data_IF_269863920066
#
_entry.id   IF_269863920066
#
_cell.length_a   1.000
_cell.length_b   1.000
_cell.length_c   1.000
_cell.angle_alpha   90.00
_cell.angle_beta   90.00
_cell.angle_gamma   90.00
#
_symmetry.space_group_name_H-M   'P 1'
#
loop_
_entity.id
_entity.type
_entity.pdbx_description
1 polymer ?
#
# COMPACT_ATOMS: atom_id res chain seq x y z
N UNK A 1 41.97 26.07 8.16
CA UNK A 1 41.37 25.81 9.12
C UNK A 1 40.10 25.03 8.84
N UNK A 2 39.71 23.90 8.29
CA UNK A 2 38.67 23.15 7.67
C UNK A 2 37.51 23.24 9.17
N UNK A 3 36.50 24.15 8.80
CA UNK A 3 34.90 23.84 9.38
C UNK A 3 34.24 22.80 9.38
N UNK A 4 34.13 21.90 10.33
CA UNK A 4 33.17 20.73 10.33
C UNK A 4 32.06 21.23 9.95
N UNK A 5 30.70 20.48 9.01
CA UNK A 5 29.67 20.82 9.04
C UNK A 5 28.98 19.81 9.93
N UNK A 6 28.75 20.02 11.19
CA UNK A 6 27.98 19.61 12.29
C UNK A 6 26.72 19.19 11.14
N UNK A 7 26.37 17.81 11.19
CA UNK A 7 24.67 17.33 10.61
C UNK A 7 23.99 17.11 11.99
N UNK A 8 23.00 17.85 12.54
CA UNK A 8 22.60 17.92 13.69
C UNK A 8 21.26 16.96 13.23
N UNK A 9 21.67 15.50 13.26
CA UNK A 9 21.12 14.54 13.08
C UNK A 9 19.66 14.08 14.74
N UNK A 10 19.25 15.35 14.88
CA UNK A 10 18.12 14.12 15.61
C UNK A 10 16.99 15.56 16.26
N UNK A 11 15.64 15.39 15.53
CA UNK A 11 14.42 16.46 16.08
C UNK A 11 14.11 17.32 14.95
N UNK A 12 14.09 16.74 13.77
CA UNK A 12 13.19 17.56 12.34
C UNK A 12 12.44 16.49 11.44
N UNK A 13 11.10 15.96 12.02
CA UNK A 13 10.11 15.48 12.00
C UNK A 13 9.24 16.61 10.57
N UNK A 14 9.69 18.13 10.14
CA UNK A 14 9.53 18.54 8.70
C UNK A 14 10.34 19.07 8.72
N UNK A 15 10.54 18.68 7.06
CA UNK A 15 11.38 19.46 6.44
C UNK A 15 11.27 20.94 5.64
N UNK A 16 9.69 21.14 6.04
CA UNK A 16 9.16 22.00 5.32
C UNK A 16 9.80 23.36 5.78
N UNK A 17 10.63 23.94 4.94
CA UNK A 17 11.54 25.62 4.69
C UNK A 17 12.38 25.39 5.72
N UNK A 18 13.31 24.53 5.15
CA UNK A 18 14.83 25.33 5.48
C UNK A 18 15.31 26.48 4.85
N UNK A 19 15.29 27.56 5.25
CA UNK A 19 16.01 28.53 5.04
C UNK A 19 17.88 28.91 5.11
N UNK A 20 18.69 28.31 4.08
CA UNK A 20 19.70 28.62 3.90
C UNK A 20 20.30 30.05 3.81
N UNK A 21 21.34 29.97 4.58
CA UNK A 21 22.11 32.00 4.46
C UNK A 21 23.36 31.68 3.80
N UNK A 22 23.70 32.91 3.22
CA UNK A 22 24.96 32.92 2.53
C UNK A 22 26.16 33.23 3.93
N UNK A 23 27.11 33.37 3.71
CA UNK A 23 28.11 33.68 4.68
C UNK A 23 28.05 35.63 4.90
N UNK A 24 27.01 35.95 4.74
CA UNK A 24 27.00 37.43 4.94
C UNK A 24 25.33 37.64 5.36
N UNK A 25 24.75 36.46 5.69
CA UNK A 25 23.39 36.44 6.62
C UNK A 25 22.15 36.72 5.42
N UNK A 26 22.58 36.59 4.25
CA UNK A 26 21.56 36.77 3.10
C UNK A 26 20.75 35.33 3.19
N UNK A 27 19.18 35.55 3.39
CA UNK A 27 18.87 34.14 2.57
C UNK A 27 18.85 33.46 1.19
N UNK A 28 19.64 32.79 1.02
CA UNK A 28 19.30 31.89 -0.32
C UNK A 28 17.91 31.25 -0.69
N UNK A 29 17.72 31.48 -1.91
CA UNK A 29 16.03 31.39 -2.06
C UNK A 29 16.17 29.90 -1.67
N UNK A 30 14.78 29.53 -1.31
CA UNK A 30 14.46 28.18 -0.66
C UNK A 30 14.67 27.29 -1.53
N UNK A 31 15.71 26.29 -1.22
CA UNK A 31 16.03 24.75 -1.81
C UNK A 31 14.76 24.20 -1.64
N UNK A 32 13.85 23.84 -2.96
CA UNK A 32 12.85 22.71 -2.75
C UNK A 32 13.43 21.41 -2.22
N UNK A 33 13.26 21.13 -1.56
CA UNK A 33 14.02 19.67 -1.15
C UNK A 33 13.49 18.92 -2.16
N UNK A 34 13.87 18.25 -3.30
CA UNK A 34 13.08 17.31 -4.36
C UNK A 34 13.74 16.53 -3.66
N UNK A 35 12.44 15.15 -3.35
CA UNK A 35 12.70 14.33 -3.02
C UNK A 35 12.30 13.94 -1.21
N UNK A 36 11.12 14.44 -0.96
CA UNK A 36 10.59 13.59 0.09
C UNK A 36 9.53 12.49 -0.77
N UNK A 37 10.07 10.95 0.12
CA UNK A 37 9.50 10.71 -0.81
C UNK A 37 8.13 10.49 -0.71
N UNK A 38 7.42 10.35 -1.75
CA UNK A 38 5.82 10.46 -1.80
C UNK A 38 5.44 10.32 -0.20
N UNK A 39 4.36 10.81 0.32
CA UNK A 39 3.42 10.41 1.25
C UNK A 39 2.60 8.81 1.03
N UNK A 40 2.78 7.96 2.13
CA UNK A 40 1.80 6.87 1.30
C UNK A 40 0.59 7.39 2.27
N UNK A 41 -0.57 7.35 1.80
CA UNK A 41 -1.94 7.86 1.51
C UNK A 41 -2.75 6.76 2.18
N UNK A 42 -2.22 5.78 2.63
CA UNK A 42 -3.00 4.76 2.84
C UNK A 42 -2.20 4.69 5.00
N UNK A 43 -3.43 4.33 5.82
CA UNK A 43 -3.49 3.74 7.34
C UNK A 43 -3.58 2.47 6.86
N UNK A 44 -2.90 1.82 7.96
CA UNK A 44 -3.41 0.60 8.80
C UNK A 44 -2.10 -0.10 7.70
N UNK A 45 -1.18 0.04 7.05
CA UNK A 45 -0.52 -0.31 5.78
C UNK A 45 0.19 -1.91 5.92
N UNK A 46 1.06 -2.39 7.21
CA UNK A 46 0.93 -3.36 7.75
C UNK A 46 0.08 -4.37 8.07
N UNK A 47 -1.44 -4.07 8.23
CA UNK A 47 -2.42 -4.49 9.29
C UNK A 47 -1.62 -4.79 10.92
N UNK A 48 -1.31 -3.85 11.27
CA UNK A 48 -0.67 -3.97 12.62
C UNK A 48 -1.78 -3.80 13.59
N UNK A 49 -3.09 -2.77 13.45
CA UNK A 49 -3.64 -2.19 14.58
C UNK A 49 -4.50 -2.68 14.97
N UNK A 50 -4.54 -4.12 14.60
CA UNK A 50 -6.53 -5.03 15.36
C UNK A 50 -5.80 -6.25 15.47
N UNK A 51 -4.77 -6.77 15.69
CA UNK A 51 -3.91 -7.77 15.89
C UNK A 51 -5.15 -8.95 15.29
N UNK A 52 -5.55 -10.17 15.54
CA UNK A 52 -6.14 -11.32 15.00
C UNK A 52 -7.80 -10.56 14.39
N UNK A 53 -8.10 -10.16 13.20
CA UNK A 53 -9.17 -9.84 12.88
C UNK A 53 -9.82 -10.25 11.84
N UNK A 54 -11.10 -10.37 11.00
CA UNK A 54 -11.56 -10.83 9.73
C UNK A 54 -12.13 -9.06 9.49
N UNK A 55 -11.99 -8.05 10.42
CA UNK A 55 -12.47 -6.62 9.33
C UNK A 55 -11.05 -5.50 9.95
N UNK A 56 -9.60 -6.10 9.00
CA UNK A 56 -8.80 -4.96 9.30
C UNK A 56 -9.42 -3.45 9.24
N UNK A 57 -9.34 -2.66 9.98
CA UNK A 57 -8.98 -1.14 10.38
C UNK A 57 -8.70 -0.64 8.83
N UNK A 58 -9.24 0.31 8.53
CA UNK A 58 -9.39 1.37 7.31
C UNK A 58 -9.37 0.65 5.99
N UNK A 59 -9.83 -0.41 5.96
CA UNK A 59 -10.03 -1.54 4.91
C UNK A 59 -11.34 -1.88 4.99
N UNK A 60 -11.75 -2.42 3.62
CA UNK A 60 -12.94 -2.95 3.52
C UNK A 60 -12.63 -4.12 2.99
N UNK A 61 -13.93 -5.25 3.37
CA UNK A 61 -13.74 -6.41 2.95
C UNK A 61 -15.36 -6.99 2.19
N UNK A 62 -14.30 -7.58 1.31
CA UNK A 62 -15.85 -7.93 0.08
C UNK A 62 -15.59 -9.95 0.03
N UNK A 63 -16.87 -10.22 0.38
CA UNK A 63 -16.63 -11.87 0.03
C UNK A 63 -17.80 -12.46 -0.54
N UNK A 64 -17.29 -13.37 -1.64
CA UNK A 64 -18.68 -13.82 -2.73
C UNK A 64 -19.86 -14.60 -1.95
N UNK A 65 -19.55 -15.20 -0.46
CA UNK A 65 -20.37 -15.67 0.40
C UNK A 65 -20.17 -14.53 1.88
N UNK A 66 -21.13 -14.00 1.96
CA UNK A 66 -21.28 -12.99 3.22
C UNK A 66 -21.10 -14.02 4.58
N UNK A 67 -21.18 -15.58 4.24
CA UNK A 67 -21.43 -16.51 6.07
C UNK A 67 -19.67 -17.05 5.80
N UNK A 68 -18.78 -16.80 4.96
CA UNK A 68 -17.77 -17.09 4.55
C UNK A 68 -16.62 -16.02 5.77
N UNK A 69 -17.10 -15.57 6.96
CA UNK A 69 -16.07 -14.48 7.54
C UNK A 69 -14.42 -15.05 7.77
N UNK A 70 -14.12 -16.13 7.67
CA UNK A 70 -12.63 -16.65 8.29
C UNK A 70 -12.06 -16.12 6.63
N UNK A 71 -12.17 -15.95 5.85
CA UNK A 71 -11.78 -16.27 4.16
C UNK A 71 -10.35 -15.10 4.32
N UNK A 72 -10.93 -13.89 4.58
CA UNK A 72 -10.08 -12.91 4.70
C UNK A 72 -10.18 -12.73 6.39
N UNK A 73 -8.54 -12.63 6.78
CA UNK A 73 -8.22 -12.12 7.89
C UNK A 73 -7.04 -11.97 8.24
N UNK A 74 -6.48 -11.09 9.33
CA UNK A 74 -4.99 -10.70 9.95
C UNK A 74 -4.36 -11.82 10.97
N UNK A 75 -3.37 -12.35 10.40
CA UNK A 75 -2.72 -13.48 11.46
C UNK A 75 -1.47 -13.16 11.39
N UNK A 76 -0.82 -13.21 12.55
CA UNK A 76 0.31 -13.31 13.37
C UNK A 76 1.57 -14.10 12.42
N UNK A 77 2.92 -13.80 12.67
CA UNK A 77 3.46 -14.14 12.36
C UNK A 77 4.32 -14.51 10.75
N UNK A 78 4.96 -14.61 10.70
CA UNK A 78 5.67 -14.53 9.17
C UNK A 78 5.38 -13.37 8.25
N UNK A 79 4.70 -12.14 8.77
CA UNK A 79 4.76 -10.77 8.15
C UNK A 79 6.15 -10.99 7.07
N UNK A 80 5.83 -9.69 6.34
CA UNK A 80 7.12 -8.55 5.46
C UNK A 80 7.59 -7.87 6.18
N UNK A 81 6.55 -7.19 7.28
CA UNK A 81 7.19 -5.78 8.15
C UNK A 81 6.16 -5.71 9.24
N UNK A 82 6.61 -5.81 10.42
CA UNK A 82 5.97 -6.35 11.85
C UNK A 82 5.49 -7.53 12.26
N UNK A 83 4.60 -7.90 13.13
CA UNK A 83 4.13 -9.54 13.30
C UNK A 83 3.25 -9.43 13.10
N UNK A 84 2.20 -8.33 11.81
CA UNK A 84 0.89 -9.02 11.41
C UNK A 84 1.33 -9.28 9.84
N UNK A 85 0.22 -9.69 9.30
CA UNK A 85 -0.38 -9.63 7.75
C UNK A 85 -1.50 -10.43 7.11
N UNK A 86 -1.76 -9.39 6.38
CA UNK A 86 -3.61 -9.81 5.91
C UNK A 86 -3.38 -11.19 5.03
N UNK A 87 -4.36 -12.17 5.17
CA UNK A 87 -4.53 -13.66 5.11
C UNK A 87 -5.69 -13.77 4.32
N UNK A 88 -5.57 -14.36 3.04
CA UNK A 88 -6.98 -14.77 2.33
C UNK A 88 -6.88 -16.64 2.09
N UNK A 89 -7.29 -17.15 2.87
CA UNK A 89 -7.35 -18.45 2.78
C UNK A 89 -8.80 -18.88 3.09
N UNK A 90 -9.26 -20.52 2.90
CA UNK A 90 -10.06 -21.29 2.93
C UNK A 90 -9.89 -22.76 2.62
N UNK A 91 -10.78 -23.28 3.38
CA UNK A 91 -10.74 -24.75 2.75
C UNK A 91 -11.71 -25.59 2.09
N UNK A 92 -12.56 -24.35 1.55
CA UNK A 92 -12.97 -24.64 0.41
C UNK A 92 -13.33 -23.56 -0.93
N UNK A 93 -13.66 -23.84 -1.64
CA UNK A 93 -13.42 -22.54 -3.19
C UNK A 93 -13.88 -21.02 -2.67
N UNK A 94 -13.16 -20.43 -2.52
CA UNK A 94 -14.00 -19.20 -2.40
C UNK A 94 -13.58 -18.09 -3.15
N UNK A 95 -13.93 -16.52 -3.41
CA UNK A 95 -13.68 -15.76 -3.96
C UNK A 95 -14.24 -14.17 -2.83
N UNK A 96 -12.68 -13.05 -2.48
CA UNK A 96 -12.85 -12.02 -2.10
C UNK A 96 -11.72 -11.07 -2.31
N UNK A 97 -12.14 -9.91 -1.75
CA UNK A 97 -11.31 -8.65 -1.71
C UNK A 97 -11.04 -8.25 -0.53
N UNK A 98 -9.63 -7.65 -0.46
CA UNK A 98 -9.78 -6.46 0.19
C UNK A 98 -9.35 -5.23 -0.35
N UNK A 99 -9.91 -3.77 -0.29
CA UNK A 99 -9.65 -2.89 -0.80
C UNK A 99 -10.34 -1.46 -0.32
N UNK A 100 -9.63 -0.21 -0.64
CA UNK A 100 -9.98 0.91 0.38
C UNK A 100 -10.34 2.00 -1.09
N UNK A 101 -11.44 2.56 -0.63
CA UNK A 101 -11.86 3.48 -1.53
C UNK A 101 -11.88 4.90 -0.86
N UNK A 102 -11.39 5.89 -2.16
CA UNK A 102 -11.09 7.44 -2.15
C UNK A 102 -12.15 8.08 -2.48
N UNK A 103 -12.92 9.05 -1.90
CA UNK A 103 -13.87 10.25 -2.27
C UNK A 103 -13.09 11.59 -2.90
N UNK A 104 -12.20 11.73 -2.14
CA UNK A 104 -11.45 13.25 -2.32
C UNK A 104 -10.09 13.30 -2.50
N UNK A 105 -9.74 12.45 -3.32
CA UNK A 105 -8.22 12.52 -3.73
C UNK A 105 -7.97 13.33 -4.60
N UNK A 106 -7.05 14.23 -4.33
CA UNK A 106 -6.88 15.30 -5.45
C UNK A 106 -6.45 14.68 -6.82
N UNK A 107 -6.79 15.05 -8.06
CA UNK A 107 -6.29 14.32 -9.09
C UNK A 107 -4.97 14.59 -9.83
N UNK A 108 -4.33 13.55 -10.27
CA UNK A 108 -3.06 13.67 -10.52
C UNK A 108 -2.76 11.97 -10.76
N UNK A 109 -1.09 12.07 -11.18
CA UNK A 109 -1.00 10.56 -11.38
C UNK A 109 -0.75 9.76 -9.90
N UNK A 110 -0.72 8.44 -9.54
CA UNK A 110 -0.78 7.66 -8.32
C UNK A 110 0.43 6.20 -8.99
N UNK A 111 0.76 5.84 -8.19
CA UNK A 111 1.06 4.27 -7.94
C UNK A 111 0.50 3.27 -6.86
N UNK A 112 0.36 2.46 -6.68
CA UNK A 112 -0.07 1.56 -5.95
C UNK A 112 0.52 0.20 -6.05
N UNK A 113 1.20 -0.16 -4.76
CA UNK A 113 2.31 -1.08 -4.21
C UNK A 113 1.43 -1.89 -3.34
N UNK A 114 1.90 -3.48 -3.06
CA UNK A 114 1.32 -4.05 -1.86
C UNK A 114 2.93 -5.24 -1.81
N UNK A 115 3.31 -5.73 -0.99
CA UNK A 115 4.09 -7.48 -1.12
C UNK A 115 3.27 -8.33 -1.41
N UNK A 116 3.32 -9.42 -1.36
CA UNK A 116 2.50 -10.46 -1.87
C UNK A 116 3.52 -11.38 -1.45
N UNK A 117 2.30 -12.71 -1.16
CA UNK A 117 3.20 -14.38 -1.21
C UNK A 117 2.30 -15.03 -1.58
N UNK A 118 2.02 -16.19 -1.86
CA UNK A 118 0.87 -17.41 -2.46
C UNK A 118 1.95 -18.92 -2.72
N UNK A 119 0.70 -19.80 -2.76
CA UNK A 119 1.04 -20.83 -3.04
C UNK A 119 0.84 -20.98 -4.41
N UNK A 120 0.09 -19.53 -5.47
CA UNK A 120 0.01 -19.90 -7.18
C UNK A 120 -0.78 -20.76 -7.62
N UNK A 121 -1.39 -21.32 -7.19
CA UNK A 121 -2.71 -21.53 -7.59
C UNK A 121 -4.13 -21.13 -7.75
N UNK A 122 -4.06 -19.94 -7.17
CA UNK A 122 -5.27 -19.35 -7.27
C UNK A 122 -5.96 -19.04 -9.15
N UNK A 123 -6.89 -18.80 -9.73
CA UNK A 123 -7.51 -18.45 -10.97
C UNK A 123 -7.23 -17.26 -11.11
N UNK A 124 -7.34 -16.58 -10.26
CA UNK A 124 -7.08 -15.03 -10.24
C UNK A 124 -6.86 -14.45 -8.94
N UNK A 125 -5.73 -13.85 -9.32
CA UNK A 125 -5.25 -13.26 -7.85
C UNK A 125 -4.31 -11.88 -8.58
N UNK A 126 -4.75 -10.81 -8.08
CA UNK A 126 -4.64 -9.66 -8.72
C UNK A 126 -4.38 -8.34 -8.18
N UNK A 127 -3.65 -7.24 -7.76
CA UNK A 127 -4.03 -5.70 -7.49
C UNK A 127 -4.93 -5.38 -8.50
N UNK A 128 -5.67 -4.27 -8.23
CA UNK A 128 -6.58 -3.62 -9.13
C UNK A 128 -6.67 -2.37 -8.68
N UNK A 129 -6.95 -1.01 -9.55
CA UNK A 129 -7.02 0.01 -9.75
C UNK A 129 -8.51 0.40 -10.53
N UNK A 130 -9.52 0.89 -9.84
CA UNK A 130 -10.66 1.38 -10.34
C UNK A 130 -11.50 2.31 -10.01
N UNK A 131 -12.62 3.55 -10.66
CA UNK A 131 -12.92 4.40 -10.33
C UNK A 131 -12.48 5.65 -10.50
N UNK A 132 -11.44 5.61 -10.79
CA UNK A 132 -10.50 7.40 -11.05
C UNK A 132 -10.64 7.87 -12.20
N UNK A 133 -11.56 7.35 -12.96
CA UNK A 133 -12.25 8.30 -13.99
C UNK A 133 -11.40 7.58 -15.84
N UNK A 134 -10.98 6.53 -15.61
CA UNK A 134 -10.48 5.63 -16.28
C UNK A 134 -10.97 4.10 -16.33
N UNK A 135 -10.58 3.16 -17.70
CA UNK A 135 -10.60 1.87 -17.57
C UNK A 135 -9.69 1.09 -16.31
N UNK A 136 -10.08 0.12 -15.20
CA UNK A 136 -9.84 -0.63 -14.58
C UNK A 136 -8.68 -0.96 -14.81
N UNK A 137 -7.46 -0.75 -13.98
CA UNK A 137 -5.86 -1.70 -14.23
C UNK A 137 -5.45 -2.40 -13.56
N UNK A 138 -5.17 -3.48 -13.66
CA UNK A 138 -4.86 -4.46 -12.93
C UNK A 138 -3.41 -4.76 -12.90
N UNK A 139 -2.54 -5.72 -12.18
CA UNK A 139 -1.35 -6.42 -11.96
C UNK A 139 -1.66 -7.74 -11.43
N UNK A 140 -1.24 -8.21 -12.38
CA UNK A 140 -1.38 -10.17 -11.58
C UNK A 140 -0.57 -10.75 -10.89
N UNK A 141 -0.77 -10.91 -9.54
CA UNK A 141 0.45 -11.34 -8.42
C UNK A 141 0.96 -12.97 -9.08
N UNK A 142 1.43 -13.26 -9.36
CA UNK A 142 1.93 -14.65 -10.37
C UNK A 142 3.63 -15.41 -9.33
N UNK A 143 3.56 -14.93 -8.34
CA UNK A 143 4.25 -15.80 -7.29
C UNK A 143 4.08 -16.91 -7.26
N UNK A 144 4.89 -18.26 -7.19
CA UNK A 144 4.77 -19.55 -6.96
C UNK A 144 5.94 -19.51 -5.65
N UNK A 145 6.39 -18.73 -5.31
CA UNK A 145 7.26 -18.50 -4.31
C UNK A 145 6.60 -18.25 -3.03
N UNK A 146 7.40 -18.93 -1.81
CA UNK A 146 7.17 -18.65 -0.75
C UNK A 146 7.58 -17.40 0.25
N UNK A 147 8.04 -16.86 -0.96
CA UNK A 147 9.28 -15.44 -0.93
C UNK A 147 8.79 -14.35 -0.85
N UNK A 148 8.36 -13.10 -0.16
CA UNK A 148 7.73 -11.62 -0.18
C UNK A 148 8.21 -11.41 -1.74
N UNK A 149 7.01 -10.73 -2.22
CA UNK A 149 7.35 -9.94 -3.82
C UNK A 149 6.34 -8.96 -3.79
N UNK A 150 7.08 -7.86 -4.08
CA UNK A 150 6.24 -6.58 -4.75
C UNK A 150 5.57 -6.13 -5.48
N UNK A 151 4.29 -6.24 -6.28
CA UNK A 151 3.27 -6.11 -7.28
C UNK A 151 2.96 -4.54 -7.22
N UNK A 152 2.91 -4.02 -8.56
CA UNK A 152 3.09 -2.38 -8.18
C UNK A 152 1.48 -2.40 -9.97
N UNK A 153 1.09 -1.53 -9.42
CA UNK A 153 0.68 -0.57 -10.63
C UNK A 153 1.00 0.43 -10.46
N UNK A 154 1.43 0.93 -11.44
CA UNK A 154 1.76 2.44 -12.01
C UNK A 154 0.63 2.94 -12.90
N UNK A 155 1.15 4.34 -13.02
CA UNK A 155 -0.09 5.57 -14.08
C UNK A 155 -1.39 5.23 -13.62
N UNK A 156 -1.88 5.23 -12.38
CA UNK A 156 -3.26 5.61 -11.77
C UNK A 156 -3.14 7.13 -12.06
N UNK A 157 -3.90 7.88 -13.47
CA UNK A 157 -4.25 9.10 -13.89
C UNK A 157 -5.52 9.16 -12.84
N UNK A 158 -5.53 9.71 -11.89
CA UNK A 158 -7.12 10.19 -11.24
C UNK A 158 -7.74 11.57 -11.77
N UNK A 159 -8.86 11.56 -12.57
CA UNK A 159 -9.46 12.69 -12.75
C UNK A 159 -10.54 13.16 -12.70
N UNK A 160 -11.42 12.07 -11.70
CA UNK A 160 -13.05 12.24 -10.90
C UNK A 160 -12.54 12.38 -9.32
N UNK A 161 -11.28 12.85 -8.71
CA UNK A 161 -11.09 12.86 -7.41
C UNK A 161 -11.45 11.65 -6.47
N UNK A 162 -11.84 10.38 -6.90
CA UNK A 162 -12.02 9.37 -6.66
C UNK A 162 -10.61 8.18 -7.26
N UNK A 163 -11.03 7.22 -6.55
CA UNK A 163 -10.01 5.92 -6.55
C UNK A 163 -10.18 4.61 -5.68
N UNK A 164 -10.63 3.62 -6.00
CA UNK A 164 -10.79 2.26 -5.28
C UNK A 164 -9.37 1.51 -6.03
N UNK A 165 -8.73 1.20 -4.71
CA UNK A 165 -7.79 0.11 -4.96
C UNK A 165 -7.90 -0.92 -4.30
N UNK A 166 -7.28 -2.22 -4.41
CA UNK A 166 -7.19 -3.42 -3.45
C UNK A 166 -6.64 -4.46 -4.14
N UNK A 167 -6.67 -5.81 -3.64
CA UNK A 167 -6.54 -7.18 -4.27
C UNK A 167 -7.81 -8.11 -4.27
N UNK A 168 -8.02 -8.94 -5.20
CA UNK A 168 -8.88 -9.24 -5.66
C UNK A 168 -8.44 -10.71 -6.02
N UNK A 169 -9.05 -11.92 -5.67
CA UNK A 169 -9.49 -13.40 -5.80
C UNK A 169 -10.08 -13.78 -6.30
N UNK A 170 -9.97 -15.32 -7.06
CA UNK A 170 -11.05 -16.20 -6.97
C UNK A 170 -10.14 -17.24 -6.99
N UNK A 171 -10.19 -18.49 -5.69
CA UNK A 171 -9.49 -19.56 -5.45
C UNK A 171 -10.05 -20.73 -5.14
N UNK A 172 -9.62 -21.90 -5.24
CA UNK A 172 -9.80 -23.25 -4.61
C UNK A 172 -9.68 -23.23 -3.40
N UNK A 173 -10.33 -24.50 -2.98
CA UNK A 173 -10.07 -24.95 -1.86
C UNK A 173 -8.47 -24.98 -1.28
N UNK A 174 -7.89 -24.63 -0.09
CA UNK A 174 -6.73 -24.51 0.13
C UNK A 174 -6.02 -23.48 -0.28
N UNK A 175 -6.06 -23.23 -0.75
CA UNK A 175 -5.15 -22.04 -1.96
C UNK A 175 -5.28 -20.78 -0.52
N UNK A 176 -3.89 -20.09 -0.73
CA UNK A 176 -3.87 -18.58 -0.09
C UNK A 176 -3.34 -17.67 -0.58
N UNK A 177 -3.16 -16.54 0.05
CA UNK A 177 -2.63 -15.58 -0.28
C UNK A 177 -1.88 -14.74 1.03
N UNK A 178 -1.07 -14.10 1.55
CA UNK A 178 -0.32 -13.29 2.24
C UNK A 178 -0.06 -12.00 1.41
N UNK A 179 -0.61 -11.03 2.11
CA UNK A 179 -0.75 -9.91 1.86
C UNK A 179 -0.16 -8.73 3.31
N UNK A 180 0.95 -7.67 2.06
CA UNK A 180 1.66 -6.82 3.42
C UNK A 180 2.49 -5.63 2.71
N UNK A 181 2.41 -4.32 3.86
CA UNK A 181 2.73 -3.60 3.31
C UNK A 181 2.50 -2.37 1.84
N UNK A 182 1.10 -2.16 2.38
CA UNK A 182 0.78 -1.44 1.04
C UNK A 182 1.34 -0.04 1.24
N UNK A 183 1.09 0.16 -0.55
CA UNK A 183 1.62 1.45 -0.58
C UNK A 183 0.81 2.27 -1.51
N UNK A 184 -0.02 3.13 -1.18
CA UNK A 184 -0.23 4.11 -1.93
C UNK A 184 0.68 5.93 -1.86
N UNK A 185 0.59 6.23 -3.05
CA UNK A 185 1.61 7.80 -3.39
C UNK A 185 0.99 8.21 -4.81
N UNK A 186 1.09 9.45 -4.46
CA UNK A 186 1.33 10.49 -5.49
C UNK A 186 2.39 10.51 -6.78
N UNK A 187 2.65 10.40 -7.63
CA UNK A 187 3.93 10.44 -8.48
C UNK A 187 4.14 11.83 -8.69
N UNK A 188 3.07 12.66 -9.56
CA UNK A 188 2.90 13.80 -10.66
C UNK A 188 1.48 14.60 -9.78
#
# INVERSE_FOLDING_TARGET
>A
RRQRQMCIRDRCNTWDNMTLFDFNGNALSSIKVLNQPAENLLSNISFENDGVTTTPADWNVWLSDSSDTGTVKTEYGYAYDGDYKLTFWDDSAYSCSVYKTFTNLPNGTYQFSIWAKTNGDQDVLQLYAKNYGGDELTTTITTSDINWNIFTIDEIVVTNNTLEIGVYTVAGADDWCNLDMAILRKVE
#
